data_IF_022090050986
#
_entry.id   IF_022090050986
#
_cell.length_a   1.000
_cell.length_b   1.000
_cell.length_c   1.000
_cell.angle_alpha   90.00
_cell.angle_beta   90.00
_cell.angle_gamma   90.00
#
_symmetry.space_group_name_H-M   'P 1'
#
loop_
_entity.id
_entity.type
_entity.pdbx_description
1 polymer ?
#
# COMPACT_ATOMS: atom_id res chain seq x y z
N UNK A 1 59.35 10.19 -1.06
CA UNK A 1 58.03 10.64 -0.92
C UNK A 1 56.91 11.71 -1.68
N UNK A 2 57.15 10.74 -3.05
CA UNK A 2 56.61 11.47 -4.53
C UNK A 2 54.82 10.72 -4.97
N UNK A 3 54.85 9.27 -4.50
CA UNK A 3 53.91 8.17 -4.94
C UNK A 3 52.72 9.03 -4.29
N UNK A 4 52.67 9.18 -3.08
CA UNK A 4 51.04 9.78 -2.78
C UNK A 4 50.41 10.36 -3.00
N UNK A 5 50.91 11.46 -3.85
CA UNK A 5 49.92 12.66 -4.36
C UNK A 5 49.45 12.45 -5.83
N UNK A 6 49.90 11.32 -6.47
CA UNK A 6 49.64 11.23 -7.59
C UNK A 6 48.14 9.70 -7.97
N UNK A 7 47.89 9.15 -6.23
CA UNK A 7 46.23 8.63 -6.24
C UNK A 7 45.59 9.11 -5.85
N UNK A 8 45.70 10.35 -5.40
CA UNK A 8 44.67 11.49 -5.03
C UNK A 8 43.55 12.17 -6.34
N UNK A 9 44.54 12.19 -7.56
CA UNK A 9 44.29 12.92 -8.57
C UNK A 9 43.73 11.54 -9.38
N UNK A 10 43.60 10.44 -9.69
CA UNK A 10 43.15 9.58 -10.14
C UNK A 10 41.50 9.25 -9.91
N UNK A 11 40.78 9.14 -8.42
CA UNK A 11 39.69 9.19 -8.28
C UNK A 11 38.80 10.12 -8.57
N UNK A 12 39.12 11.60 -9.29
CA UNK A 12 37.93 12.73 -9.52
C UNK A 12 37.39 12.30 -10.99
N UNK A 13 38.17 11.59 -12.03
CA UNK A 13 37.84 11.40 -13.32
C UNK A 13 36.98 10.50 -14.12
N UNK A 14 36.39 9.50 -13.12
CA UNK A 14 35.00 8.07 -13.06
C UNK A 14 33.69 8.38 -12.86
N UNK A 15 33.14 9.79 -12.54
CA UNK A 15 31.80 9.80 -12.14
C UNK A 15 30.74 10.70 -13.38
N UNK A 16 31.27 10.74 -14.66
CA UNK A 16 30.86 11.57 -15.61
C UNK A 16 30.76 10.31 -16.61
N UNK A 17 29.92 9.00 -16.36
CA UNK A 17 28.99 8.18 -17.33
C UNK A 17 27.65 9.04 -17.25
N UNK A 18 27.71 9.96 -18.05
CA UNK A 18 25.81 10.54 -18.51
C UNK A 18 26.41 9.59 -20.15
N UNK A 19 24.62 9.18 -20.16
CA UNK A 19 24.34 8.98 -21.57
C UNK A 19 22.74 9.13 -21.10
N UNK A 20 22.31 10.22 -22.10
CA UNK A 20 21.06 10.74 -22.58
C UNK A 20 20.87 10.06 -23.37
N UNK A 21 19.38 9.57 -23.56
CA UNK A 21 18.25 9.70 -24.85
C UNK A 21 16.94 8.94 -24.60
N UNK A 22 16.10 9.69 -24.16
CA UNK A 22 14.82 9.71 -24.84
C UNK A 22 13.56 10.74 -24.86
N UNK A 23 13.77 11.93 -25.65
CA UNK A 23 12.84 12.99 -25.10
C UNK A 23 11.69 12.69 -26.45
N UNK A 24 10.68 12.02 -26.82
CA UNK A 24 9.95 11.88 -27.58
C UNK A 24 8.51 12.77 -27.48
N UNK A 25 8.37 13.36 -28.46
CA UNK A 25 7.47 15.09 -29.11
C UNK A 25 6.26 15.48 -27.60
N UNK A 26 6.37 16.68 -27.57
CA UNK A 26 5.34 17.64 -27.10
C UNK A 26 3.93 17.12 -27.70
N UNK A 27 2.69 17.06 -27.26
CA UNK A 27 1.57 17.37 -27.74
C UNK A 27 0.91 18.75 -26.68
N UNK A 28 1.13 19.85 -26.81
CA UNK A 28 0.48 20.98 -26.24
C UNK A 28 -1.05 20.96 -26.80
N UNK A 29 -1.81 20.84 -26.11
CA UNK A 29 -2.81 21.69 -26.45
C UNK A 29 -3.81 22.40 -25.12
N UNK A 30 -4.12 23.76 -25.94
CA UNK A 30 -4.06 24.89 -24.62
C UNK A 30 -5.12 24.80 -24.27
N UNK A 31 -5.23 25.17 -22.95
CA UNK A 31 -6.37 26.23 -22.22
C UNK A 31 -7.98 26.06 -22.53
N UNK A 32 -8.56 25.82 -21.25
CA UNK A 32 -10.01 26.67 -20.94
C UNK A 32 -9.85 26.20 -19.53
N UNK A 33 -10.07 27.54 -18.50
CA UNK A 33 -10.42 27.90 -17.17
C UNK A 33 -12.53 28.00 -17.38
N UNK A 34 -12.87 26.92 -16.56
CA UNK A 34 -14.28 27.10 -17.07
C UNK A 34 -14.54 26.88 -15.06
N UNK A 35 -15.21 27.89 -14.64
CA UNK A 35 -15.56 27.78 -13.51
C UNK A 35 -17.33 27.23 -14.21
N UNK A 36 -18.08 26.23 -13.34
CA UNK A 36 -19.01 25.61 -13.79
C UNK A 36 -19.66 24.71 -12.66
N UNK A 37 -19.88 25.28 -11.46
CA UNK A 37 -20.67 24.55 -10.46
C UNK A 37 -21.59 23.83 -11.09
N UNK A 38 -21.41 22.41 -11.50
CA UNK A 38 -22.29 21.14 -11.39
C UNK A 38 -21.84 20.35 -10.61
N UNK A 39 -22.56 20.02 -9.33
CA UNK A 39 -22.15 18.50 -8.72
C UNK A 39 -22.77 17.55 -9.15
N UNK A 40 -22.44 16.67 -10.46
CA UNK A 40 -22.63 15.35 -9.81
C UNK A 40 -21.60 14.72 -9.50
N UNK A 41 -21.34 14.29 -8.35
CA UNK A 41 -20.47 13.39 -7.88
C UNK A 41 -21.02 11.89 -8.49
N UNK A 42 -20.73 11.28 -9.71
CA UNK A 42 -21.01 9.67 -9.97
C UNK A 42 -20.01 9.00 -9.09
N UNK A 43 -20.71 8.44 -7.84
CA UNK A 43 -20.74 7.99 -6.71
C UNK A 43 -20.53 6.31 -7.84
N UNK A 44 -19.34 5.81 -8.68
CA UNK A 44 -19.11 4.73 -8.63
C UNK A 44 -18.92 3.62 -7.69
N UNK A 45 -19.80 2.78 -7.26
CA UNK A 45 -19.47 1.31 -6.47
C UNK A 45 -18.67 0.98 -6.91
N UNK A 46 -17.36 1.07 -7.06
CA UNK A 46 -15.93 0.47 -7.02
C UNK A 46 -15.55 -0.52 -6.15
N UNK A 47 -15.56 -1.49 -6.01
CA UNK A 47 -14.96 -1.93 -4.73
C UNK A 47 -13.77 -1.90 -4.78
N UNK A 48 -13.52 -1.21 -3.40
CA UNK A 48 -11.98 -1.07 -2.31
C UNK A 48 -11.58 -1.62 -1.32
N UNK A 49 -10.34 -1.81 -0.91
CA UNK A 49 -10.16 -2.19 -0.15
C UNK A 49 -10.44 -1.90 1.73
N UNK A 50 -11.07 -1.95 2.20
CA UNK A 50 -11.94 -1.66 3.57
C UNK A 50 -10.53 -1.25 4.83
N UNK A 51 -10.69 -0.09 4.96
CA UNK A 51 -9.62 0.10 6.21
C UNK A 51 -10.50 -0.50 8.09
N UNK A 52 -10.32 -1.16 8.39
CA UNK A 52 -10.42 -1.83 9.75
C UNK A 52 -9.62 -1.26 10.49
N UNK A 53 -10.30 -0.98 11.74
CA UNK A 53 -10.19 -0.18 13.16
C UNK A 53 -9.69 -1.65 13.91
N UNK A 54 -9.74 -1.49 15.51
CA UNK A 54 -9.61 -2.25 16.39
C UNK A 54 -10.82 -3.03 16.19
N UNK A 55 -11.86 -2.41 16.94
CA UNK A 55 -13.48 -2.79 17.08
C UNK A 55 -13.73 -2.94 15.87
N UNK A 56 -13.78 -3.05 14.26
CA UNK A 56 -14.43 -3.21 12.99
C UNK A 56 -13.52 -4.89 13.07
N UNK A 57 -12.39 -4.60 12.94
CA UNK A 57 -11.76 -6.11 12.79
C UNK A 57 -12.64 -6.79 14.09
N UNK A 58 -12.78 -7.21 15.18
CA UNK A 58 -13.03 -7.85 16.01
C UNK A 58 -14.87 -8.31 15.81
N UNK A 59 -15.94 -7.23 15.20
CA UNK A 59 -16.89 -7.16 14.76
C UNK A 59 -16.82 -8.29 13.15
N UNK A 60 -16.01 -7.74 12.16
CA UNK A 60 -16.06 -8.42 10.84
C UNK A 60 -15.33 -9.40 10.99
N UNK A 61 -13.83 -9.84 11.45
CA UNK A 61 -12.76 -10.46 11.24
C UNK A 61 -12.58 -11.81 12.34
N UNK A 62 -12.00 -11.42 13.24
CA UNK A 62 -12.03 -12.47 14.45
C UNK A 62 -12.19 -11.64 15.89
N UNK A 63 -13.07 -11.67 16.94
CA UNK A 63 -13.09 -11.60 18.30
C UNK A 63 -12.03 -12.41 19.03
N UNK A 64 -10.43 -11.93 19.08
CA UNK A 64 -10.16 -12.95 20.12
C UNK A 64 -10.00 -12.27 21.33
N UNK A 65 -10.94 -11.55 21.82
CA UNK A 65 -10.67 -10.88 22.86
C UNK A 65 -12.11 -12.12 24.02
N UNK A 66 -12.82 -12.75 23.26
CA UNK A 66 -13.90 -13.41 23.47
C UNK A 66 -13.25 -15.18 23.18
N UNK A 67 -11.97 -15.14 22.67
CA UNK A 67 -11.70 -16.36 21.59
C UNK A 67 -10.53 -16.68 21.60
N UNK A 68 -9.57 -16.52 22.98
CA UNK A 68 -7.76 -15.97 22.13
C UNK A 68 -7.44 -17.31 21.38
N UNK A 69 -7.78 -18.30 21.67
CA UNK A 69 -7.32 -19.60 21.80
C UNK A 69 -7.63 -20.11 20.47
N UNK A 70 -8.48 -19.86 19.45
CA UNK A 70 -8.91 -20.41 18.14
C UNK A 70 -9.16 -19.44 17.26
N UNK A 71 -9.14 -19.90 16.16
CA UNK A 71 -9.11 -18.70 15.21
C UNK A 71 -10.81 -18.67 14.53
N UNK A 72 -11.66 -17.75 15.31
CA UNK A 72 -13.01 -18.34 14.45
C UNK A 72 -13.49 -16.89 13.65
N UNK A 73 -13.47 -16.97 12.44
CA UNK A 73 -13.15 -16.32 11.69
C UNK A 73 -14.93 -16.23 11.43
N UNK A 74 -15.45 -14.30 11.28
CA UNK A 74 -16.93 -14.01 11.34
C UNK A 74 -17.42 -13.54 10.08
N UNK A 75 -16.24 -13.86 8.80
CA UNK A 75 -16.96 -13.24 7.79
C UNK A 75 -17.20 -14.73 6.53
N UNK A 76 -18.34 -14.24 5.83
CA UNK A 76 -19.02 -15.09 5.04
C UNK A 76 -18.68 -15.24 3.63
N UNK A 77 -17.25 -14.97 2.81
CA UNK A 77 -16.03 -15.15 2.05
C UNK A 77 -14.69 -14.99 2.54
N UNK A 78 -13.78 -15.87 2.01
CA UNK A 78 -12.99 -15.50 2.35
C UNK A 78 -11.92 -14.14 2.77
N UNK A 79 -10.77 -13.93 3.47
CA UNK A 79 -10.77 -12.09 3.55
C UNK A 79 -8.55 -12.04 3.26
N UNK A 80 -8.64 -11.11 2.94
CA UNK A 80 -6.82 -10.76 2.59
C UNK A 80 -6.64 -9.55 3.37
N UNK A 81 -5.69 -9.40 4.55
CA UNK A 81 -5.72 -8.25 5.17
C UNK A 81 -4.64 -7.95 4.67
N UNK A 82 -3.73 -6.47 4.31
CA UNK A 82 -2.67 -5.93 4.33
C UNK A 82 -2.71 -4.84 5.41
N UNK A 83 -1.38 -4.96 6.63
CA UNK A 83 -1.25 -4.58 7.59
C UNK A 83 0.24 -3.88 6.77
N UNK A 84 -0.10 -2.09 7.11
CA UNK A 84 0.78 -1.59 6.34
C UNK A 84 1.21 0.08 7.39
N UNK A 85 1.58 1.01 6.85
CA UNK A 85 1.47 2.02 7.39
C UNK A 85 1.70 3.53 6.38
N UNK A 86 1.48 4.80 6.48
CA UNK A 86 1.26 5.98 5.72
C UNK A 86 3.14 6.08 5.40
N UNK A 87 4.01 5.41 6.15
CA UNK A 87 5.26 6.43 5.99
C UNK A 87 6.04 5.16 4.89
N UNK A 88 5.26 3.48 5.05
CA UNK A 88 6.04 2.85 4.59
C UNK A 88 6.26 2.44 2.77
N UNK A 89 6.90 2.70 2.43
CA UNK A 89 7.10 2.94 0.68
C UNK A 89 7.23 1.80 0.44
N UNK A 90 7.91 0.54 0.67
CA UNK A 90 7.48 -0.74 0.05
C UNK A 90 5.60 -1.01 0.03
N UNK A 91 4.82 -0.53 1.00
CA UNK A 91 3.10 -0.87 1.17
C UNK A 91 2.69 0.17 0.24
N UNK A 92 3.12 1.33 -0.01
CA UNK A 92 2.77 1.99 -1.34
C UNK A 92 3.08 1.28 -2.64
N UNK A 93 4.05 0.52 -2.82
CA UNK A 93 3.21 -0.35 -4.20
C UNK A 93 2.67 -1.69 -4.08
N UNK A 94 2.40 -2.07 -3.16
CA UNK A 94 1.29 -3.15 -2.19
C UNK A 94 0.07 -2.66 -2.62
N UNK A 95 -0.11 -1.58 -2.29
CA UNK A 95 -1.89 -0.76 -2.26
C UNK A 95 -2.07 -0.33 -3.63
N UNK A 96 -1.48 -0.84 -4.83
CA UNK A 96 -2.95 -0.79 -5.61
C UNK A 96 -2.75 -2.01 -6.32
N UNK A 97 -2.27 -2.74 -5.78
CA UNK A 97 -1.87 -4.21 -6.40
C UNK A 97 -3.51 -4.46 -5.39
N UNK A 98 -3.67 -4.32 -3.53
CA UNK A 98 -4.80 -4.57 -3.25
C UNK A 98 -6.20 -4.01 -3.48
N UNK A 99 -6.02 -2.28 -4.35
CA UNK A 99 -7.04 -2.11 -4.67
C UNK A 99 -7.30 -2.68 -6.30
N UNK A 100 -6.87 -3.19 -7.07
CA UNK A 100 -6.98 -4.37 -8.11
C UNK A 100 -7.20 -5.76 -7.86
N UNK A 101 -6.86 -6.21 -6.46
CA UNK A 101 -7.64 -7.52 -5.82
C UNK A 101 -8.82 -7.35 -5.75
N UNK A 102 -9.19 -5.92 -4.75
CA UNK A 102 -10.72 -5.95 -4.58
C UNK A 102 -11.81 -6.01 -5.65
N UNK A 103 -10.86 -5.11 -6.62
CA UNK A 103 -12.03 -5.26 -7.73
C UNK A 103 -12.69 -6.44 -8.26
N UNK A 104 -10.68 -7.10 -8.80
CA UNK A 104 -11.48 -8.18 -9.32
C UNK A 104 -11.94 -9.33 -8.88
N UNK A 105 -12.06 -9.06 -7.36
CA UNK A 105 -12.52 -10.24 -6.46
C UNK A 105 -13.75 -9.86 -5.77
N UNK A 106 -14.27 -8.77 -6.44
CA UNK A 106 -15.38 -8.32 -5.52
C UNK A 106 -16.54 -9.77 -5.53
N UNK A 107 -17.25 -9.82 -4.31
CA UNK A 107 -18.20 -10.81 -3.79
C UNK A 107 -17.39 -12.27 -3.70
N UNK A 108 -15.84 -12.34 -3.82
CA UNK A 108 -15.82 -13.29 -3.35
C UNK A 108 -14.93 -13.45 -2.59
N UNK A 109 -13.91 -12.81 -2.46
CA UNK A 109 -13.34 -12.60 -1.40
C UNK A 109 -13.08 -11.13 -0.92
N UNK A 110 -12.99 -10.93 0.78
CA UNK A 110 -13.12 -9.44 1.14
C UNK A 110 -11.64 -9.00 1.29
N UNK A 111 -10.85 -7.17 0.85
CA UNK A 111 -10.07 -7.15 1.01
C UNK A 111 -9.90 -5.87 2.22
N UNK A 112 -8.82 -6.30 2.66
CA UNK A 112 -9.03 -5.31 4.46
C UNK A 112 -7.70 -4.56 4.54
N UNK A 113 -7.68 -3.15 5.24
CA UNK A 113 -6.33 -2.71 5.68
C UNK A 113 -6.27 -2.58 6.44
N UNK A 114 -4.43 -2.50 7.49
CA UNK A 114 -4.39 -2.32 8.89
C UNK A 114 -3.75 -1.63 8.90
N UNK A 115 -4.12 -0.43 9.61
CA UNK A 115 -3.08 0.60 9.85
C UNK A 115 -2.02 0.59 10.68
N UNK A 116 -0.88 0.13 10.92
CA UNK A 116 0.12 -0.50 12.41
C UNK A 116 0.74 0.29 13.59
N UNK A 117 0.54 2.06 12.50
CA UNK A 117 0.69 2.87 13.35
C UNK A 117 -0.62 3.24 14.32
N UNK A 118 -1.73 3.52 13.63
CA UNK A 118 -2.83 3.58 14.42
C UNK A 118 -3.67 1.98 15.08
N UNK A 119 -3.51 1.04 15.25
CA UNK A 119 -3.98 -0.18 15.53
C UNK A 119 -2.85 -1.01 15.97
N UNK A 120 -2.04 -0.50 16.63
CA UNK A 120 -0.92 -1.25 17.67
C UNK A 120 -1.65 -2.44 18.15
N UNK A 121 -2.65 -2.56 18.76
CA UNK A 121 -3.16 -3.67 19.30
C UNK A 121 -3.12 -4.47 18.55
N UNK A 122 -3.86 -4.07 17.08
CA UNK A 122 -4.10 -5.53 16.67
C UNK A 122 -2.69 -5.92 15.45
N UNK A 123 -1.45 -4.89 15.48
CA UNK A 123 -0.40 -4.83 14.73
C UNK A 123 0.37 -6.24 16.13
N UNK A 124 0.30 -6.09 17.10
CA UNK A 124 0.55 -6.90 18.43
C UNK A 124 -0.02 -8.05 18.62
N UNK A 125 -1.01 -8.52 18.52
CA UNK A 125 -2.12 -9.49 18.07
C UNK A 125 -1.79 -10.84 17.48
N UNK A 126 -1.21 -9.82 16.39
CA UNK A 126 -0.56 -10.65 15.08
C UNK A 126 1.11 -10.58 15.31
N UNK A 127 1.45 -10.15 15.98
CA UNK A 127 2.98 -10.37 16.43
C UNK A 127 3.80 -9.79 14.81
N UNK A 128 2.71 -8.68 14.18
CA UNK A 128 3.52 -7.98 13.23
C UNK A 128 4.81 -6.75 13.59
N UNK A 129 5.83 -7.24 13.15
CA UNK A 129 7.26 -7.31 13.18
C UNK A 129 8.06 -6.26 11.93
N UNK A 130 7.18 -6.50 10.91
CA UNK A 130 7.69 -5.62 9.40
C UNK A 130 6.78 -5.49 8.48
N UNK A 131 6.42 -4.24 7.80
CA UNK A 131 5.22 -4.19 7.45
C UNK A 131 6.09 -4.08 5.93
N UNK A 132 5.57 -4.18 4.73
CA UNK A 132 4.40 -4.94 4.50
C UNK A 132 4.14 -6.13 5.30
N UNK A 133 3.02 -6.42 5.65
CA UNK A 133 2.52 -7.86 5.78
C UNK A 133 0.93 -8.29 5.43
N UNK A 134 1.25 -9.64 4.70
CA UNK A 134 -0.20 -10.27 4.31
C UNK A 134 -0.51 -10.87 4.61
N UNK A 135 -2.33 -11.26 5.65
CA UNK A 135 -2.85 -12.05 6.28
C UNK A 135 -3.90 -12.84 4.80
N UNK A 136 -3.58 -14.22 5.15
CA UNK A 136 -4.76 -14.89 3.79
C UNK A 136 -5.65 -15.67 4.90
N UNK A 137 -6.59 -15.37 4.90
CA UNK A 137 -7.75 -15.96 6.13
C UNK A 137 -8.64 -16.85 4.98
N UNK A 138 -8.58 -18.47 5.19
CA UNK A 138 -9.69 -19.21 4.77
C UNK A 138 -11.11 -18.33 4.88
N UNK A 139 -12.21 -19.27 4.86
CA UNK A 139 -13.29 -19.47 5.72
C UNK A 139 -13.50 -20.81 6.30
#
# INVERSE_FOLDING_TARGET
MKKLSFILLTIILITSYSCNNIKGSQEETSIQLTEGDDATEQTTDQAEPEYLTYETFLEKVWDFESNPQEWVYKGDVPCVIDFYADWCRPCKMVAPIMDDLAKKYDGKVKIYKINTDKEKRLAQAFQIRSIPAVLFSPM
#
